data_IF_643718836625
#
_entry.id   IF_643718836625
#
_cell.length_a   1.000
_cell.length_b   1.000
_cell.length_c   1.000
_cell.angle_alpha   90.00
_cell.angle_beta   90.00
_cell.angle_gamma   90.00
#
_symmetry.space_group_name_H-M   'P 1'
#
loop_
_entity.id
_entity.type
_entity.pdbx_description
1 polymer ?
#
# COMPACT_ATOMS: atom_id res chain seq x y z
N UNK A 1 58.26 38.26 -31.41
CA UNK A 1 56.92 38.40 -32.17
C UNK A 1 56.66 37.02 -32.09
N UNK A 2 55.16 36.30 -32.07
CA UNK A 2 54.61 35.41 -31.68
C UNK A 2 54.04 34.65 -33.26
N UNK A 3 54.21 33.51 -33.31
CA UNK A 3 52.64 32.54 -33.76
C UNK A 3 52.86 30.60 -33.23
N UNK A 4 52.01 30.27 -33.48
CA UNK A 4 51.80 29.36 -32.54
C UNK A 4 51.66 28.22 -33.79
N UNK A 5 52.68 26.86 -33.82
CA UNK A 5 51.48 25.77 -34.39
C UNK A 5 52.22 24.66 -33.44
N UNK A 6 51.41 24.31 -32.76
CA UNK A 6 50.97 23.02 -31.99
C UNK A 6 50.03 22.05 -32.38
N UNK A 7 50.11 20.61 -33.37
CA UNK A 7 49.11 20.21 -33.77
C UNK A 7 49.27 18.85 -33.40
N UNK A 8 49.00 18.42 -31.89
CA UNK A 8 48.85 16.97 -31.65
C UNK A 8 47.88 17.05 -30.15
N UNK A 9 46.65 16.61 -29.67
CA UNK A 9 46.49 15.18 -29.98
C UNK A 9 44.97 14.52 -30.03
N UNK A 10 44.91 14.19 -31.24
CA UNK A 10 43.45 12.96 -31.43
C UNK A 10 43.67 11.57 -30.12
N UNK A 11 42.95 11.63 -29.12
CA UNK A 11 42.83 10.92 -28.51
C UNK A 11 42.34 9.14 -29.67
N UNK A 12 42.83 8.18 -28.63
CA UNK A 12 41.65 7.04 -28.01
C UNK A 12 42.24 6.17 -26.90
N UNK A 13 42.07 6.22 -26.05
CA UNK A 13 41.83 4.92 -24.79
C UNK A 13 40.12 4.58 -24.55
N UNK A 14 39.50 4.01 -25.21
CA UNK A 14 37.99 3.39 -24.85
C UNK A 14 37.95 2.39 -24.65
N UNK A 15 37.54 1.89 -23.69
CA UNK A 15 37.90 0.22 -23.18
C UNK A 15 36.94 -0.13 -22.12
N UNK A 16 37.49 0.76 -21.05
CA UNK A 16 36.92 0.22 -19.34
C UNK A 16 35.50 0.94 -19.23
N UNK A 17 34.86 1.71 -20.15
CA UNK A 17 34.00 2.73 -19.47
C UNK A 17 33.04 2.05 -20.23
N UNK A 18 32.40 0.96 -20.61
CA UNK A 18 31.31 0.06 -21.18
C UNK A 18 31.26 -1.22 -20.35
N UNK A 19 31.85 -1.54 -19.68
CA UNK A 19 31.63 -2.82 -19.30
C UNK A 19 31.23 -2.15 -17.64
N UNK A 20 31.92 -1.38 -16.91
CA UNK A 20 31.54 -0.56 -15.84
C UNK A 20 30.49 0.27 -15.89
N UNK A 21 30.04 1.08 -16.94
CA UNK A 21 28.76 1.21 -17.17
C UNK A 21 27.23 0.22 -17.55
N UNK A 22 28.08 -0.62 -17.83
CA UNK A 22 26.79 -2.35 -18.02
C UNK A 22 26.55 -2.26 -16.82
N UNK A 23 27.98 -3.05 -16.33
CA UNK A 23 27.54 -3.01 -14.68
C UNK A 23 26.49 -2.46 -13.47
N UNK A 24 27.53 -1.03 -14.09
CA UNK A 24 26.52 0.01 -13.32
C UNK A 24 25.35 0.15 -13.44
N UNK A 25 24.77 0.54 -14.72
CA UNK A 25 23.07 0.25 -15.22
C UNK A 25 22.65 -1.24 -15.06
N UNK A 26 23.39 -2.42 -14.44
CA UNK A 26 22.78 -3.72 -14.37
C UNK A 26 22.45 -3.34 -12.38
N UNK A 27 23.40 -2.97 -12.22
CA UNK A 27 23.17 -2.60 -10.59
C UNK A 27 22.10 -0.94 -10.15
N UNK A 28 22.16 -0.41 -11.20
CA UNK A 28 21.32 0.87 -11.32
C UNK A 28 19.71 0.70 -11.66
N UNK A 29 19.83 -0.44 -12.19
CA UNK A 29 18.26 -0.59 -13.05
C UNK A 29 17.28 -1.08 -11.56
N UNK A 30 17.93 -1.27 -10.90
CA UNK A 30 17.54 -2.23 -9.81
C UNK A 30 16.14 -1.07 -8.69
N UNK A 31 15.45 -0.43 -9.48
CA UNK A 31 15.07 0.65 -9.23
C UNK A 31 14.10 -0.12 -7.34
N UNK A 32 14.76 0.36 -6.22
CA UNK A 32 14.62 -0.49 -4.84
C UNK A 32 13.25 0.79 -4.39
N UNK A 33 12.87 1.20 -5.62
CA UNK A 33 11.90 2.80 -5.39
C UNK A 33 10.55 2.22 -5.68
N UNK A 34 10.33 1.43 -6.72
CA UNK A 34 9.20 0.55 -7.09
C UNK A 34 9.09 -0.81 -7.26
N UNK A 35 8.32 -1.40 -6.57
CA UNK A 35 8.05 -3.13 -6.43
C UNK A 35 6.75 -2.67 -7.35
N UNK A 36 6.97 -2.91 -8.44
CA UNK A 36 6.11 -3.08 -9.76
C UNK A 36 5.56 -4.14 -10.53
N UNK A 37 5.98 -5.91 -9.67
CA UNK A 37 5.69 -6.94 -10.28
C UNK A 37 4.58 -7.39 -9.37
N UNK A 38 3.58 -7.49 -10.23
CA UNK A 38 2.05 -7.75 -10.21
C UNK A 38 1.49 -8.57 -8.92
N UNK A 39 2.81 -9.52 -8.64
CA UNK A 39 2.33 -10.94 -7.96
C UNK A 39 2.60 -10.34 -6.64
N UNK A 40 3.97 -9.84 -6.96
CA UNK A 40 4.50 -9.40 -5.26
C UNK A 40 3.51 -7.94 -4.62
N UNK A 41 2.72 -7.14 -5.80
CA UNK A 41 2.02 -6.29 -5.06
C UNK A 41 0.56 -6.62 -4.70
N UNK A 42 -0.05 -7.95 -5.38
CA UNK A 42 -1.41 -8.52 -4.83
C UNK A 42 -0.85 -9.47 -3.56
N UNK A 43 0.42 -9.39 -3.17
CA UNK A 43 0.32 -10.39 -1.94
C UNK A 43 0.80 -9.70 -0.74
N UNK A 44 1.54 -8.75 -1.39
CA UNK A 44 1.87 -7.57 -0.49
C UNK A 44 0.47 -6.74 0.11
N UNK A 45 -0.60 -6.43 -0.90
CA UNK A 45 -1.52 -6.39 -0.26
C UNK A 45 -2.44 -6.86 0.97
N UNK A 46 -2.63 -8.24 0.21
CA UNK A 46 -3.48 -9.55 0.50
C UNK A 46 -3.05 -9.45 2.37
N UNK A 47 -1.40 -9.37 2.85
CA UNK A 47 -1.10 -9.54 3.87
C UNK A 47 -1.08 -8.15 4.60
N UNK A 48 -1.00 -7.16 3.74
CA UNK A 48 -1.25 -5.90 4.75
C UNK A 48 -2.79 -5.65 5.07
N UNK A 49 -3.83 -5.92 4.17
CA UNK A 49 -5.13 -6.62 4.82
C UNK A 49 -5.22 -7.22 5.79
N UNK A 50 -4.64 -8.44 5.96
CA UNK A 50 -4.77 -9.34 7.25
C UNK A 50 -4.12 -8.56 8.53
N UNK A 51 -3.65 -7.31 8.06
CA UNK A 51 -3.09 -6.66 9.26
C UNK A 51 -1.60 -6.96 9.42
N UNK A 52 -1.01 -7.85 8.72
CA UNK A 52 0.58 -7.98 8.90
C UNK A 52 1.70 -7.11 9.06
N UNK A 53 2.40 -7.40 10.17
CA UNK A 53 3.50 -6.02 10.30
C UNK A 53 4.47 -5.54 8.50
N UNK A 54 4.77 -4.51 8.48
CA UNK A 54 5.09 -4.21 7.18
C UNK A 54 6.84 -5.21 7.58
N UNK A 55 7.43 -5.08 8.92
CA UNK A 55 8.76 -6.06 8.60
C UNK A 55 8.66 -7.58 8.22
N UNK A 56 7.40 -8.17 9.06
CA UNK A 56 7.17 -9.19 8.68
C UNK A 56 6.93 -9.73 7.11
N UNK A 57 6.15 -8.67 6.39
CA UNK A 57 6.35 -8.76 4.89
C UNK A 57 7.85 -9.00 4.55
N UNK A 58 8.12 -7.83 4.91
CA UNK A 58 9.93 -7.50 4.51
C UNK A 58 10.34 -8.91 4.27
N UNK A 59 10.73 -9.22 5.42
CA UNK A 59 11.45 -10.59 5.67
C UNK A 59 10.53 -11.82 4.68
N UNK A 60 9.50 -11.87 4.36
CA UNK A 60 9.13 -13.25 3.91
C UNK A 60 9.29 -12.86 2.33
N UNK A 61 9.30 -11.05 2.00
CA UNK A 61 10.10 -11.09 0.65
C UNK A 61 11.39 -11.61 0.46
N UNK A 62 12.28 -11.12 1.26
CA UNK A 62 13.62 -11.15 1.04
C UNK A 62 13.79 -12.87 1.21
N UNK A 63 12.63 -13.51 1.77
CA UNK A 63 13.34 -15.25 1.79
C UNK A 63 12.85 -15.81 0.56
N UNK A 64 11.49 -15.55 0.01
CA UNK A 64 11.19 -15.77 -1.05
C UNK A 64 11.59 -15.15 -2.21
N UNK A 65 11.63 -14.18 -2.62
CA UNK A 65 11.82 -13.75 -4.25
C UNK A 65 12.87 -13.37 -4.32
N UNK A 66 14.03 -12.77 -3.21
CA UNK A 66 14.86 -12.94 -3.36
C UNK A 66 15.33 -11.40 -4.04
N UNK A 67 14.42 -10.59 -3.79
CA UNK A 67 14.86 -9.05 -4.45
C UNK A 67 14.63 -8.30 -3.03
N UNK A 68 15.86 -7.29 -3.15
CA UNK A 68 15.91 -6.56 -2.15
C UNK A 68 15.27 -5.19 -2.24
N UNK A 69 13.65 -5.57 -1.22
CA UNK A 69 12.90 -4.55 -1.06
C UNK A 69 13.47 -3.71 0.27
N UNK A 70 13.68 -2.24 0.03
CA UNK A 70 13.77 -1.51 1.04
C UNK A 70 12.27 -1.28 2.34
N UNK A 71 12.80 -1.60 3.53
CA UNK A 71 11.80 -1.42 4.10
C UNK A 71 10.93 0.05 4.19
N UNK A 72 11.41 1.18 3.66
CA UNK A 72 10.95 2.49 3.33
C UNK A 72 9.91 2.13 2.08
N UNK A 73 10.11 1.77 1.16
CA UNK A 73 9.58 1.01 -0.18
C UNK A 73 8.24 0.54 0.30
N UNK A 74 8.06 -0.94 1.15
CA UNK A 74 7.35 -1.44 1.81
C UNK A 74 5.97 -0.23 2.44
N UNK A 75 6.28 0.77 3.22
CA UNK A 75 6.01 1.24 3.98
C UNK A 75 5.03 2.20 2.69
N UNK A 76 6.02 2.59 2.14
CA UNK A 76 5.50 4.05 0.62
C UNK A 76 4.18 2.81 0.05
N UNK A 77 4.49 2.11 -0.40
CA UNK A 77 3.62 0.85 -1.08
C UNK A 77 2.23 0.49 -0.31
N UNK A 78 2.35 -0.06 1.05
CA UNK A 78 1.20 -0.34 1.86
C UNK A 78 0.64 1.11 2.11
N UNK A 79 0.88 2.39 2.39
CA UNK A 79 0.35 3.30 2.78
C UNK A 79 -0.45 4.02 0.87
N UNK A 80 0.35 3.50 -0.09
CA UNK A 80 -0.32 4.21 -1.63
C UNK A 80 -1.31 3.17 -1.21
N UNK A 81 -1.63 1.84 -1.44
CA UNK A 81 -2.57 0.97 -1.05
C UNK A 81 -3.50 1.09 -0.29
N UNK A 82 -3.42 1.26 0.67
CA UNK A 82 -4.00 2.02 1.78
C UNK A 82 -4.98 3.07 1.52
N UNK A 83 -4.25 4.20 0.72
CA UNK A 83 -5.02 5.52 0.08
C UNK A 83 -5.65 4.56 -0.84
N UNK A 84 -5.22 4.36 -2.12
CA UNK A 84 -5.69 3.66 -2.75
C UNK A 84 -7.18 2.99 -2.76
N UNK A 85 -7.25 2.14 -1.59
CA UNK A 85 -8.85 1.86 -1.40
C UNK A 85 -9.47 2.52 -0.88
N UNK A 86 -9.21 4.19 0.21
CA UNK A 86 -9.75 4.86 0.86
C UNK A 86 -10.40 5.66 -0.51
N UNK A 87 -9.38 6.36 -1.59
CA UNK A 87 -9.94 6.48 -2.60
C UNK A 87 -11.64 6.29 -3.96
N UNK A 88 -11.10 4.64 -3.24
CA UNK A 88 -11.65 3.82 -4.25
C UNK A 88 -13.75 3.39 -3.61
N UNK A 89 -13.24 3.33 -2.12
CA UNK A 89 -14.38 3.04 -1.22
C UNK A 89 -15.61 3.91 -1.46
N UNK A 90 -16.57 3.65 -1.24
CA UNK A 90 -17.73 4.16 -1.74
C UNK A 90 -18.39 4.70 0.00
N UNK A 91 -19.06 5.83 0.42
CA UNK A 91 -19.28 6.00 1.82
C UNK A 91 -20.27 4.82 2.09
N UNK A 92 -21.14 4.43 0.99
CA UNK A 92 -21.93 3.05 1.29
C UNK A 92 -21.30 1.85 2.17
N UNK A 93 -20.13 1.59 1.62
CA UNK A 93 -19.10 0.67 1.99
C UNK A 93 -18.01 1.08 3.57
N UNK A 94 -18.16 2.13 3.48
CA UNK A 94 -17.86 2.78 4.58
C UNK A 94 -18.31 2.56 5.92
N UNK A 95 -19.56 3.06 5.39
CA UNK A 95 -20.61 2.59 6.29
C UNK A 95 -21.04 1.34 6.71
N UNK A 96 -20.87 0.25 5.94
CA UNK A 96 -21.35 -0.53 5.76
C UNK A 96 -20.00 -1.55 6.99
N UNK A 97 -18.87 -0.98 6.58
CA UNK A 97 -17.93 -1.45 7.85
C UNK A 97 -17.45 -1.26 8.98
N UNK A 98 -18.26 -0.15 9.05
CA UNK A 98 -18.30 0.55 10.55
C UNK A 98 -19.93 -0.24 11.35
N UNK A 99 -20.56 -0.44 11.02
CA UNK A 99 -21.83 -1.07 11.14
C UNK A 99 -21.70 -2.47 11.96
N UNK A 100 -20.65 -3.33 10.61
CA UNK A 100 -20.26 -4.70 11.17
C UNK A 100 -19.59 -4.61 12.22
N UNK A 101 -18.53 -3.56 12.32
CA UNK A 101 -17.84 -3.83 12.97
C UNK A 101 -18.34 -3.53 14.63
N UNK A 102 -19.45 -2.68 14.88
CA UNK A 102 -20.34 -2.79 15.63
C UNK A 102 -21.20 -3.53 15.92
N UNK A 103 -21.75 -4.16 15.01
CA UNK A 103 -22.59 -5.43 15.28
C UNK A 103 -21.64 -6.66 16.04
N UNK A 104 -19.97 -6.83 15.76
CA UNK A 104 -19.29 -7.94 15.97
C UNK A 104 -19.17 -7.90 17.44
N UNK A 105 -19.60 -6.92 18.66
CA UNK A 105 -19.57 -6.66 19.64
C UNK A 105 -21.01 -7.40 19.86
N UNK A 106 -21.10 -8.28 21.10
CA UNK A 106 -21.95 -9.26 21.66
C UNK A 106 -22.76 -8.63 22.41
N UNK A 107 -24.25 -8.49 21.53
CA UNK A 107 -25.48 -7.82 22.19
C UNK A 107 -25.83 -6.63 21.45
N UNK A 108 -24.75 -6.24 20.61
CA UNK A 108 -25.07 -4.79 19.67
C UNK A 108 -25.83 -5.19 18.44
N UNK A 109 -26.79 -4.22 18.22
CA UNK A 109 -27.86 -4.43 17.25
C UNK A 109 -27.84 -3.01 15.80
N UNK A 110 -27.76 -3.27 15.05
CA UNK A 110 -28.08 -1.97 13.87
C UNK A 110 -28.86 -2.67 13.18
N UNK A 111 -30.16 -1.63 12.69
CA UNK A 111 -31.38 -1.69 11.59
C UNK A 111 -31.21 -0.50 11.21
N UNK A 112 -31.01 -0.73 9.50
CA UNK A 112 -30.89 0.38 8.40
C UNK A 112 -32.72 0.06 7.64
N UNK A 113 -33.02 1.37 8.03
CA UNK A 113 -34.28 1.55 7.45
C UNK A 113 -34.10 2.11 5.71
N UNK A 114 -34.29 1.68 4.28
CA UNK A 114 -34.21 1.85 3.48
C UNK A 114 -35.12 2.70 2.77
N UNK A 115 -35.41 3.95 2.10
CA UNK A 115 -36.45 4.17 1.36
C UNK A 115 -37.34 3.48 -0.10
N UNK A 116 -38.02 3.62 -0.52
CA UNK A 116 -38.38 3.16 -1.94
C UNK A 116 -37.81 3.99 -3.19
N UNK A 117 -37.04 5.39 -2.53
CA UNK A 117 -35.91 5.95 -3.36
C UNK A 117 -34.43 6.00 -3.09
N UNK A 118 -34.29 4.72 -2.63
CA UNK A 118 -32.64 4.05 -2.50
C UNK A 118 -32.23 5.19 -1.43
N UNK A 119 -32.79 6.10 -1.09
CA UNK A 119 -32.16 6.45 0.23
C UNK A 119 -31.82 6.12 1.68
N UNK A 120 -31.12 5.91 2.35
CA UNK A 120 -31.24 5.50 3.78
C UNK A 120 -31.74 6.63 4.76
N UNK A 121 -33.09 6.42 5.32
CA UNK A 121 -33.81 7.23 6.16
C UNK A 121 -33.43 7.22 6.99
N UNK A 122 -33.38 6.03 8.28
CA UNK A 122 -33.18 5.46 9.29
C UNK A 122 -32.03 4.78 10.10
N UNK A 123 -30.96 4.67 10.43
CA UNK A 123 -30.11 3.90 10.72
C UNK A 123 -30.60 4.09 12.29
N UNK A 124 -30.76 2.86 13.49
CA UNK A 124 -31.11 2.42 14.90
C UNK A 124 -29.85 1.54 14.62
N UNK A 125 -29.08 2.46 16.26
CA UNK A 125 -27.78 1.54 16.96
C UNK A 125 -27.95 1.01 18.24
N UNK A 126 -28.28 0.38 18.47
CA UNK A 126 -28.53 -0.16 19.96
C UNK A 126 -27.53 -1.28 20.51
N UNK A 127 -27.07 -0.57 21.57
CA UNK A 127 -26.12 -1.47 22.36
C UNK A 127 -26.67 -2.33 23.22
N UNK A 128 -25.63 -3.62 23.92
CA UNK A 128 -25.96 -4.50 24.81
C UNK A 128 -26.76 -3.84 25.79
N UNK A 129 -25.68 -2.68 26.49
CA UNK A 129 -26.01 -1.77 27.13
C UNK A 129 -27.69 -0.94 27.55
N UNK A 130 -28.00 0.21 26.46
CA UNK A 130 -29.33 0.37 26.11
C UNK A 130 -30.57 -0.84 26.46
N UNK A 131 -30.53 -1.75 25.82
CA UNK A 131 -31.32 -2.63 25.65
C UNK A 131 -31.31 -3.29 27.30
N UNK A 132 -30.44 -3.72 27.85
CA UNK A 132 -30.70 -4.33 29.10
C UNK A 132 -31.38 -2.68 30.27
N UNK A 133 -30.73 -1.52 29.78
CA UNK A 133 -31.57 -0.42 31.23
C UNK A 133 -33.24 -0.27 30.38
N UNK A 134 -33.48 -0.21 28.73
CA UNK A 134 -35.18 -0.54 28.93
C UNK A 134 -35.34 -1.85 29.27
N UNK A 135 -35.10 -2.54 29.51
CA UNK A 135 -36.10 -3.88 30.41
C UNK A 135 -35.69 -3.55 31.50
N UNK A 136 -34.71 -3.01 32.22
CA UNK A 136 -34.45 -2.46 33.83
C UNK A 136 -35.40 -1.50 34.11
N UNK A 137 -35.61 -0.59 33.01
CA UNK A 137 -36.83 0.53 33.59
C UNK A 137 -37.36 0.52 32.47
N UNK A 138 -38.75 -0.43 32.09
CA UNK A 138 -39.89 0.14 31.30
C UNK A 138 -40.74 1.79 31.52
#
# INVERSE_FOLDING_TARGET
>A
MAKVLSLAVQQPIYGESVLLRTIERTITGFDMRRVTDPGILEFVDELAQAGAKPKLILQYLQDTSGKLVELRGLHNLVQRMKAKRRSQCTVEDRLEAVLRTFCSYRGNQTSIFVDDTKTTQIITLQTRQMKRFFVAFP
#
